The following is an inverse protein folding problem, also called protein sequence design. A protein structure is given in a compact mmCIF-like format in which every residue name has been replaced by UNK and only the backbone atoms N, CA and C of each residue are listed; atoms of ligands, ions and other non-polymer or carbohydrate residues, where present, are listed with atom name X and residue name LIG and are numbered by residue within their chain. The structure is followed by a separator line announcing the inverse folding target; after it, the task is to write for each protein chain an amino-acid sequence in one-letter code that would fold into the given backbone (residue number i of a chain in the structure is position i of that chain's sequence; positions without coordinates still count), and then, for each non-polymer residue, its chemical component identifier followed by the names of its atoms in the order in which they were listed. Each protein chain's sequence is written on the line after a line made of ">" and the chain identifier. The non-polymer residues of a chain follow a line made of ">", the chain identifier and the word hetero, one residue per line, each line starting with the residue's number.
data_IF_410536233987
#
_entry.id   IF_410536233987
#
_cell.length_a   1.000
_cell.length_b   1.000
_cell.length_c   1.000
_cell.angle_alpha   90.00
_cell.angle_beta   90.00
_cell.angle_gamma   90.00
#
_symmetry.space_group_name_H-M   'P 1'
#
loop_
_entity.id
_entity.type
_entity.pdbx_description
1 polymer ?
#
# COMPACT_ATOMS: atom_id res chain seq x y z
N UNK A 1 26.43 -0.30 0.69
CA UNK A 1 25.27 -0.72 -0.14
C UNK A 1 25.99 -1.08 -1.19
N UNK A 2 26.25 -2.60 -2.08
CA UNK A 2 27.58 -3.05 -3.15
C UNK A 2 26.22 -3.23 -4.06
N UNK A 3 26.25 -2.86 -5.34
CA UNK A 3 26.02 -2.95 -6.26
C UNK A 3 27.02 -4.25 -7.21
N UNK A 4 26.04 -5.56 -7.91
CA UNK A 4 26.93 -6.27 -8.50
C UNK A 4 26.27 -6.93 -9.83
N UNK A 5 26.61 -6.06 -10.37
CA UNK A 5 25.21 -6.46 -11.92
C UNK A 5 23.81 -5.41 -11.72
N UNK A 6 23.24 -6.14 -11.73
CA UNK A 6 21.73 -6.05 -11.63
C UNK A 6 21.28 -6.28 -10.05
N UNK A 7 22.07 -6.85 -9.36
CA UNK A 7 21.69 -7.06 -7.92
C UNK A 7 22.55 -6.15 -6.94
N UNK A 8 21.74 -5.39 -6.22
CA UNK A 8 21.86 -4.70 -5.06
C UNK A 8 21.95 -5.71 -3.41
N UNK A 9 23.16 -5.48 -2.95
CA UNK A 9 23.48 -5.92 -1.56
C UNK A 9 23.25 -5.06 -0.68
N UNK A 10 23.01 -4.64 0.80
CA UNK A 10 22.84 -4.24 1.60
C UNK A 10 23.07 -5.12 2.40
N UNK A 11 24.30 -3.83 3.33
CA UNK A 11 24.96 -3.97 4.08
C UNK A 11 24.45 -4.36 5.40
N UNK A 12 23.28 -3.35 5.34
CA UNK A 12 21.79 -3.17 6.64
C UNK A 12 20.79 -3.86 6.22
N UNK A 13 20.36 -4.79 6.25
CA UNK A 13 18.78 -5.55 6.14
C UNK A 13 17.83 -4.73 6.27
N UNK A 14 17.63 -4.69 4.87
CA UNK A 14 15.89 -3.96 5.16
C UNK A 14 14.83 -4.31 5.63
N UNK A 15 14.01 -4.24 6.41
CA UNK A 15 13.15 -4.98 7.00
C UNK A 15 11.85 -3.70 6.54
N UNK A 16 10.28 -4.64 6.38
CA UNK A 16 9.12 -4.08 5.90
C UNK A 16 8.21 -4.15 6.75
N UNK A 17 8.29 -3.09 7.71
CA UNK A 17 7.65 -2.99 9.35
C UNK A 17 6.16 -2.84 9.15
N UNK A 18 5.62 -2.39 8.04
CA UNK A 18 3.57 -2.42 7.83
C UNK A 18 3.66 -2.47 6.67
N UNK A 19 2.63 -3.22 5.94
CA UNK A 19 1.65 -3.22 4.79
C UNK A 19 0.06 -2.70 4.92
N UNK A 20 -0.71 -2.16 3.93
CA UNK A 20 -1.60 -1.27 3.91
C UNK A 20 -2.10 -2.21 2.54
N UNK A 21 -3.06 -3.22 2.62
CA UNK A 21 -3.40 -3.49 1.23
C UNK A 21 -5.03 -3.36 1.00
N UNK A 22 -5.43 -2.23 0.36
CA UNK A 22 -7.19 -2.17 -0.03
C UNK A 22 -7.38 -2.18 -1.47
N UNK A 23 -8.93 -2.86 -1.48
CA UNK A 23 -8.65 -3.50 -2.91
C UNK A 23 -10.35 -3.07 -3.43
N UNK A 24 -10.48 -3.72 -4.11
CA UNK A 24 -12.44 -3.37 -5.23
C UNK A 24 -13.13 -4.72 -5.14
N UNK A 25 -13.89 -4.49 -5.28
CA UNK A 25 -15.29 -5.88 -4.84
C UNK A 25 -14.92 -7.10 -5.55
N UNK A 26 -14.14 -7.07 -6.43
CA UNK A 26 -13.93 -8.02 -8.01
C UNK A 26 -12.58 -8.95 -6.94
N UNK A 27 -11.40 -8.26 -6.69
CA UNK A 27 -10.48 -8.79 -5.88
C UNK A 27 -11.17 -9.39 -4.52
N UNK A 28 -12.12 -8.83 -3.94
CA UNK A 28 -12.79 -8.99 -2.79
C UNK A 28 -13.47 -11.00 -2.77
N UNK A 29 -13.92 -10.94 -4.16
CA UNK A 29 -14.67 -12.03 -4.44
C UNK A 29 -13.53 -13.66 -5.14
N UNK A 30 -12.14 -12.87 -4.76
CA UNK A 30 -10.91 -13.93 -5.27
C UNK A 30 -10.58 -14.63 -3.94
N UNK A 31 -9.79 -15.72 -3.71
CA UNK A 31 -9.25 -16.34 -2.73
C UNK A 31 -8.80 -15.47 -1.56
N UNK A 32 -8.02 -14.65 -1.96
CA UNK A 32 -6.99 -14.03 -0.95
C UNK A 32 -7.83 -12.71 -0.21
N UNK A 33 -9.20 -12.50 -0.38
CA UNK A 33 -9.97 -11.56 -0.03
C UNK A 33 -9.48 -11.22 2.11
N UNK A 34 -9.71 -12.57 2.27
CA UNK A 34 -9.16 -12.01 3.74
C UNK A 34 -7.77 -11.98 4.47
N UNK A 35 -6.82 -11.82 3.33
CA UNK A 35 -5.84 -10.93 3.59
C UNK A 35 -5.49 -9.48 3.10
N UNK A 36 -6.50 -9.17 2.77
CA UNK A 36 -6.66 -8.16 2.38
C UNK A 36 -7.19 -6.79 3.27
N UNK A 37 -6.95 -5.63 3.80
CA UNK A 37 -7.12 -5.01 4.97
C UNK A 37 -8.53 -4.09 5.14
N UNK A 38 -8.92 -4.31 3.72
CA UNK A 38 -10.56 -3.43 3.35
C UNK A 38 -10.66 -3.47 1.98
N UNK A 39 -12.13 -4.43 1.54
CA UNK A 39 -12.77 -4.20 0.65
C UNK A 39 -13.40 -3.48 0.06
N UNK A 40 -13.58 -2.33 -0.87
CA UNK A 40 -14.61 -2.02 -1.36
C UNK A 40 -15.92 -2.72 -1.80
N UNK A 41 -16.81 -2.46 -1.29
CA UNK A 41 -18.05 -2.65 -1.97
C UNK A 41 -18.80 -2.25 -3.41
N UNK A 42 -17.79 -1.32 -4.11
CA UNK A 42 -18.32 -0.40 -4.91
C UNK A 42 -16.86 0.29 -6.02
N UNK A 43 -16.99 -0.36 -7.03
CA UNK A 43 -15.83 -0.41 -8.16
C UNK A 43 -15.40 1.44 -8.25
N UNK A 44 -16.59 1.91 -8.20
CA UNK A 44 -16.50 3.50 -7.97
C UNK A 44 -15.76 4.27 -6.59
N UNK A 45 -15.54 3.13 -5.66
CA UNK A 45 -15.30 3.51 -4.20
C UNK A 45 -15.34 5.04 -4.11
N UNK A 46 -16.87 5.49 -4.03
CA UNK A 46 -17.80 7.04 -3.75
C UNK A 46 -17.02 8.03 -4.41
N UNK A 47 -16.38 7.99 -5.56
CA UNK A 47 -15.54 8.72 -6.25
C UNK A 47 -16.31 9.04 -7.98
N UNK A 48 -16.46 10.28 -8.27
CA UNK A 48 -16.93 10.82 -9.75
C UNK A 48 -16.07 10.23 -11.18
N UNK A 49 -14.96 9.50 -10.76
CA UNK A 49 -13.91 9.23 -12.06
C UNK A 49 -13.03 8.61 -11.27
N UNK A 50 -12.69 7.28 -11.94
CA UNK A 50 -11.81 6.06 -11.81
C UNK A 50 -10.58 6.50 -11.40
N UNK A 51 -10.11 7.11 -12.37
CA UNK A 51 -8.64 7.72 -11.77
C UNK A 51 -8.26 8.81 -10.44
N UNK A 52 -9.78 9.29 -9.30
CA UNK A 52 -9.70 9.17 -8.46
C UNK A 52 -9.92 8.53 -7.42
N UNK A 53 -10.90 7.55 -7.94
CA UNK A 53 -11.15 6.07 -7.41
C UNK A 53 -9.74 5.72 -6.97
N UNK A 54 -8.92 5.27 -7.91
CA UNK A 54 -7.20 4.84 -7.56
C UNK A 54 -6.50 5.48 -6.69
N UNK A 55 -6.96 6.83 -7.04
CA UNK A 55 -6.22 7.54 -6.03
C UNK A 55 -6.14 7.37 -4.66
N UNK A 56 -7.87 7.09 -4.41
CA UNK A 56 -8.34 7.21 -2.87
C UNK A 56 -7.94 5.88 -2.32
N UNK A 57 -7.37 5.16 -3.46
CA UNK A 57 -7.64 3.29 -2.48
C UNK A 57 -6.12 3.65 -2.09
N UNK A 58 -4.93 4.38 -2.81
CA UNK A 58 -3.58 4.10 -2.78
C UNK A 58 -3.25 4.98 -1.01
N UNK A 59 -4.14 6.27 -1.57
CA UNK A 59 -4.13 6.87 0.18
C UNK A 59 -4.83 6.48 1.11
N UNK A 60 -5.51 5.64 0.97
CA UNK A 60 -6.40 4.81 2.42
C UNK A 60 -5.26 3.38 2.61
N UNK A 61 -4.58 2.91 1.63
CA UNK A 61 -3.67 1.82 1.89
C UNK A 61 -2.35 2.77 2.65
N UNK A 62 -2.08 3.97 2.61
CA UNK A 62 -1.06 4.68 2.92
C UNK A 62 -1.63 4.76 4.63
N UNK A 63 -2.71 4.86 4.59
CA UNK A 63 -3.35 5.77 5.82
C UNK A 63 -3.50 4.62 6.91
N UNK A 64 -3.88 3.50 6.07
CA UNK A 64 -4.28 1.92 7.28
C UNK A 64 -3.02 1.34 7.86
N UNK A 65 -1.39 1.62 6.77
CA UNK A 65 -0.92 0.76 6.62
C UNK A 65 0.08 1.82 8.07
N UNK A 66 -0.49 3.23 8.68
CA UNK A 66 0.05 3.99 9.14
C UNK A 66 -0.85 3.68 10.47
N UNK A 67 -1.91 3.18 10.80
CA UNK A 67 -2.90 2.61 11.58
C UNK A 67 -2.17 1.55 12.18
N UNK A 68 -1.87 0.78 11.50
CA UNK A 68 -1.02 -0.63 11.72
C UNK A 68 0.25 -0.48 12.70
N UNK A 69 0.60 0.88 12.14
CA UNK A 69 2.00 0.90 13.07
C UNK A 69 1.68 2.02 14.13
N UNK A 70 0.96 2.31 14.33
CA UNK A 70 0.89 3.31 15.49
C UNK A 70 1.58 3.48 16.78
N UNK A 71 2.50 2.36 16.84
CA UNK A 71 2.93 2.33 18.01
C UNK A 71 4.86 3.11 17.76
N UNK A 72 4.75 3.38 16.55
CA UNK A 72 6.30 3.49 15.83
C UNK A 72 6.66 4.63 15.28
N UNK A 73 6.52 6.03 15.92
CA UNK A 73 6.94 7.40 15.03
C UNK A 73 8.03 6.91 14.42
N UNK A 74 7.93 6.58 12.92
CA UNK A 74 9.55 6.88 11.92
C UNK A 74 8.81 7.24 10.86
N UNK A 75 8.83 8.49 10.44
CA UNK A 75 9.17 9.51 9.10
C UNK A 75 9.19 8.43 8.07
N UNK A 76 8.30 8.43 7.08
CA UNK A 76 8.16 7.71 5.71
C UNK A 76 8.71 8.54 5.05
N UNK A 77 10.27 8.70 4.50
CA UNK A 77 11.12 9.61 3.94
C UNK A 77 10.39 9.09 2.30
N UNK A 78 9.78 7.69 2.17
CA UNK A 78 9.45 7.83 0.76
C UNK A 78 7.93 8.29 0.50
N UNK A 79 8.03 9.86 0.20
CA UNK A 79 7.05 10.77 -0.01
C UNK A 79 6.92 10.22 -1.79
N UNK A 80 5.92 9.59 -2.20
CA UNK A 80 5.30 9.07 -3.38
C UNK A 80 5.42 10.62 -4.69
N UNK A 81 6.50 10.30 -5.61
CA UNK A 81 6.75 11.09 -6.44
C UNK A 81 5.57 10.71 -7.13
N UNK A 82 5.00 11.40 -7.44
CA UNK A 82 3.45 11.92 -7.72
C UNK A 82 4.10 12.13 -9.34
N UNK A 83 3.77 11.11 -10.28
CA UNK A 83 4.36 11.37 -11.55
C UNK A 83 3.81 12.40 -12.68
#
# INVERSE_FOLDING_TARGET
>A
MKVIGQTWQFENKPVIISTGTIVGPEEGEGPLAEDFDYVYDNIEINEKTWEKAERRLLEEAREKRWRRRASARINCNFSSAAI
#
